data_IF_574514965436
#
_entry.id   IF_574514965436
#
_cell.length_a   1.000
_cell.length_b   1.000
_cell.length_c   1.000
_cell.angle_alpha   90.00
_cell.angle_beta   90.00
_cell.angle_gamma   90.00
#
_symmetry.space_group_name_H-M   'P 1'
#
loop_
_entity.id
_entity.type
_entity.pdbx_description
1 polymer ?
#
# COMPACT_ATOMS: atom_id res chain seq x y z
N UNK A 1 8.29 -18.64 2.28
CA UNK A 1 8.80 -19.14 1.17
C UNK A 1 8.17 -18.88 -0.02
N UNK A 2 6.61 -19.28 -0.45
CA UNK A 2 6.22 -18.90 -1.55
C UNK A 2 5.70 -17.51 -1.80
N UNK A 3 5.06 -17.22 -0.69
CA UNK A 3 4.62 -15.61 -0.46
C UNK A 3 5.34 -14.80 -0.82
N UNK A 4 6.44 -14.77 -0.27
CA UNK A 4 7.89 -13.96 -0.49
C UNK A 4 8.28 -13.87 -2.04
N UNK A 5 8.57 -14.92 -2.62
CA UNK A 5 8.79 -14.97 -4.16
C UNK A 5 7.52 -14.36 -4.93
N UNK A 6 6.62 -14.26 -4.78
CA UNK A 6 5.30 -13.73 -5.53
C UNK A 6 5.29 -11.91 -5.12
N UNK A 7 5.88 -11.78 -4.06
CA UNK A 7 5.81 -10.45 -4.03
C UNK A 7 7.18 -10.13 -4.65
N UNK A 8 7.98 -10.48 -4.60
CA UNK A 8 9.56 -9.60 -5.31
C UNK A 8 9.05 -9.74 -7.22
N UNK A 9 9.11 -10.83 -7.42
CA UNK A 9 8.48 -10.78 -9.00
C UNK A 9 7.27 -9.43 -9.16
N UNK A 10 6.24 -9.29 -8.12
CA UNK A 10 5.06 -8.31 -8.87
C UNK A 10 6.04 -6.99 -8.27
N UNK A 11 6.86 -7.05 -7.08
CA UNK A 11 7.65 -5.17 -7.27
C UNK A 11 8.58 -5.37 -8.79
N UNK A 12 9.07 -6.01 -9.05
CA UNK A 12 10.27 -5.72 -10.29
C UNK A 12 9.55 -5.50 -10.95
N UNK A 13 8.33 -6.51 -11.74
CA UNK A 13 7.47 -6.06 -12.71
C UNK A 13 6.47 -4.77 -12.67
N UNK A 14 6.45 -4.06 -11.32
CA UNK A 14 5.85 -2.63 -11.53
C UNK A 14 6.70 -1.81 -11.04
N UNK A 15 8.01 -1.72 -11.25
CA UNK A 15 8.79 -1.01 -11.36
C UNK A 15 9.43 -0.19 -10.43
N UNK A 16 9.32 -0.99 -9.36
CA UNK A 16 9.45 -0.47 -7.73
C UNK A 16 8.75 -0.04 -7.12
N UNK A 17 7.26 -0.20 -7.02
CA UNK A 17 6.34 -0.16 -6.33
C UNK A 17 5.89 -1.46 -5.88
N UNK A 18 6.04 -1.51 -4.19
CA UNK A 18 5.50 -2.64 -3.72
C UNK A 18 3.85 -2.92 -3.32
N UNK A 19 3.83 -3.22 -4.56
CA UNK A 19 1.97 -3.65 -4.26
C UNK A 19 1.55 -5.21 -4.02
N UNK A 20 1.14 -5.39 -2.83
CA UNK A 20 0.72 -6.76 -2.39
C UNK A 20 -0.76 -6.82 -2.65
N UNK A 21 -0.90 -8.18 -3.46
CA UNK A 21 -2.07 -8.89 -4.15
C UNK A 21 -2.29 -9.73 -3.52
N UNK A 22 -3.35 -10.37 -3.20
CA UNK A 22 -4.33 -11.42 -2.64
C UNK A 22 -5.60 -11.50 -3.51
N UNK A 23 -5.72 -11.17 -4.64
CA UNK A 23 -6.44 -11.76 -5.44
C UNK A 23 -8.09 -10.99 -5.78
N UNK A 24 -7.81 -10.46 -4.14
CA UNK A 24 -9.26 -9.96 -4.29
C UNK A 24 -9.38 -8.37 -3.79
N UNK A 25 -8.21 -8.13 -3.35
CA UNK A 25 -7.61 -6.95 -2.65
C UNK A 25 -6.44 -6.45 -3.31
N UNK A 26 -6.07 -5.20 -3.52
CA UNK A 26 -4.55 -4.61 -3.56
C UNK A 26 -4.40 -3.88 -2.66
N UNK A 27 -3.43 -4.26 -1.98
CA UNK A 27 -2.77 -3.18 -0.76
C UNK A 27 -1.47 -2.34 -2.00
N UNK A 28 -1.75 -0.64 -1.36
CA UNK A 28 -0.16 0.04 -2.09
C UNK A 28 -0.23 1.17 -1.15
N UNK A 29 1.42 1.29 -1.01
CA UNK A 29 1.50 2.07 -0.28
C UNK A 29 1.29 3.86 -0.97
N UNK A 30 0.36 4.16 -0.69
CA UNK A 30 0.06 5.58 -1.55
C UNK A 30 -0.81 6.30 -0.44
N UNK A 31 -0.47 8.22 -0.58
CA UNK A 31 -0.97 8.99 0.94
C UNK A 31 -2.17 9.56 0.14
N UNK A 32 -3.04 9.29 -1.13
CA UNK A 32 -3.54 9.61 -1.60
C UNK A 32 -5.12 8.79 -1.21
N UNK A 33 -6.38 9.51 -0.61
CA UNK A 33 -7.39 8.81 0.18
C UNK A 33 -8.18 8.61 -0.90
N UNK A 34 -8.37 8.55 -2.44
CA UNK A 34 -9.21 8.12 -3.50
C UNK A 34 -8.42 7.14 -4.03
N UNK A 35 -8.59 5.86 -4.32
CA UNK A 35 -8.54 4.44 -4.23
C UNK A 35 -9.50 4.54 -5.33
N UNK A 36 -9.08 3.33 -6.69
CA UNK A 36 -9.51 2.93 -7.79
C UNK A 36 -10.40 1.36 -6.76
N UNK A 37 -11.38 0.86 -7.58
CA UNK A 37 -12.46 -0.32 -6.85
C UNK A 37 -11.70 -1.53 -7.05
N UNK A 38 -11.34 -1.72 -5.63
CA UNK A 38 -10.71 -3.19 -5.18
C UNK A 38 -8.89 -2.67 -4.80
N UNK A 39 -9.00 -1.42 -4.30
CA UNK A 39 -7.58 -1.13 -3.92
C UNK A 39 -7.73 -0.15 -2.90
N UNK A 40 -6.88 -0.69 -1.50
CA UNK A 40 -6.66 0.13 -0.65
C UNK A 40 -5.44 0.54 -0.31
N UNK A 41 -5.39 2.28 -0.38
CA UNK A 41 -3.82 2.50 0.32
C UNK A 41 -3.83 2.59 1.66
N UNK A 42 -2.82 2.34 1.89
CA UNK A 42 -1.86 2.47 3.70
C UNK A 42 -0.82 3.29 3.25
N UNK A 43 -0.29 4.08 4.39
CA UNK A 43 0.85 4.62 4.24
C UNK A 43 1.51 4.53 6.29
N UNK A 44 2.87 4.82 5.96
CA UNK A 44 3.17 4.75 7.29
C UNK A 44 3.33 5.83 8.35
N UNK A 45 3.04 5.29 10.00
CA UNK A 45 3.51 7.21 10.40
C UNK A 45 4.09 6.93 11.78
N UNK A 46 5.18 7.27 11.59
CA UNK A 46 6.36 7.39 12.96
C UNK A 46 5.78 7.73 14.64
N UNK A 47 4.79 8.53 14.54
CA UNK A 47 4.11 9.61 15.60
C UNK A 47 2.91 9.52 15.44
N UNK A 48 1.52 9.61 16.29
CA UNK A 48 0.50 9.94 16.56
C UNK A 48 0.23 10.89 16.16
N UNK A 49 0.72 11.91 16.39
CA UNK A 49 0.87 13.17 16.35
C UNK A 49 0.36 13.88 15.16
N UNK A 50 1.56 12.96 14.18
CA UNK A 50 1.29 13.07 12.42
C UNK A 50 0.33 12.97 11.85
N UNK A 51 0.05 11.56 12.07
CA UNK A 51 -1.26 10.75 11.51
C UNK A 51 -2.68 11.76 12.35
N UNK A 52 -2.53 12.39 13.23
CA UNK A 52 -3.47 13.31 13.95
C UNK A 52 -3.77 14.62 12.71
N UNK A 53 -2.50 15.46 12.51
CA UNK A 53 -2.84 16.21 11.70
C UNK A 53 -3.22 16.20 10.35
N UNK A 54 -2.55 15.18 9.99
CA UNK A 54 -3.24 14.47 8.16
C UNK A 54 -4.70 14.08 8.51
N UNK A 55 -5.35 13.85 9.53
CA UNK A 55 -6.87 13.44 9.74
C UNK A 55 -7.63 14.76 10.11
N UNK A 56 -7.01 15.63 10.65
CA UNK A 56 -7.52 17.01 11.19
C UNK A 56 -8.22 17.87 10.06
N UNK A 57 -9.26 17.72 9.37
CA UNK A 57 -9.89 18.64 8.54
C UNK A 57 -9.74 20.06 8.66
#
# INVERSE_FOLDING_TARGET
MPITLIITEHFFLMGGNEMLENGFLLLREDSSLTSPISMLHYEFYNDLDELKERLSF
#
